data_IF_090989862416
#
_entry.id   IF_090989862416
#
_cell.length_a   1.000
_cell.length_b   1.000
_cell.length_c   1.000
_cell.angle_alpha   90.00
_cell.angle_beta   90.00
_cell.angle_gamma   90.00
#
_symmetry.space_group_name_H-M   'P 1'
#
loop_
_entity.id
_entity.type
_entity.pdbx_description
1 polymer ?
#
# COMPACT_ATOMS: atom_id res chain seq x y z
N UNK A 1 -9.61 23.35 15.05
CA UNK A 1 -9.33 22.85 13.81
C UNK A 1 -9.60 20.82 13.72
N UNK A 2 -10.08 20.25 13.07
CA UNK A 2 -10.25 18.70 13.02
C UNK A 2 -8.71 18.18 12.44
N UNK A 3 -7.94 17.54 13.42
CA UNK A 3 -6.51 17.20 12.79
C UNK A 3 -6.97 15.57 11.89
N UNK A 4 -6.68 16.52 10.47
CA UNK A 4 -6.35 14.97 9.32
C UNK A 4 -5.85 13.95 10.10
N UNK A 5 -6.00 12.99 10.30
CA UNK A 5 -5.10 11.76 10.15
C UNK A 5 -5.04 10.52 8.63
N UNK A 6 -4.23 10.04 8.52
CA UNK A 6 -4.40 9.76 7.33
C UNK A 6 -3.97 7.83 7.51
N UNK A 7 -5.06 7.41 6.79
CA UNK A 7 -4.58 5.75 6.52
C UNK A 7 -3.58 4.99 5.54
N UNK A 8 -3.00 4.28 5.94
CA UNK A 8 -2.54 2.86 4.67
C UNK A 8 -3.48 2.02 5.05
N UNK A 9 -4.07 1.98 3.55
CA UNK A 9 -4.80 0.53 3.58
C UNK A 9 -4.16 -0.44 2.86
N UNK A 10 -4.19 -1.65 3.04
CA UNK A 10 -3.99 -2.92 1.76
C UNK A 10 -5.07 -3.37 1.16
N UNK A 11 -4.86 -3.77 0.16
CA UNK A 11 -5.66 -4.68 -0.54
C UNK A 11 -5.33 -6.25 -0.50
N UNK A 12 -6.65 -6.59 -0.19
CA UNK A 12 -6.33 -8.35 -0.10
C UNK A 12 -7.71 -8.55 -0.65
N UNK A 13 -7.27 -10.03 -1.47
CA UNK A 13 -8.81 -10.58 -2.28
C UNK A 13 -8.99 -11.56 -1.52
N UNK A 14 -10.80 -11.70 -1.36
CA UNK A 14 -11.39 -12.43 -0.59
C UNK A 14 -12.18 -13.18 -1.16
N UNK A 15 -12.29 -14.53 -0.71
CA UNK A 15 -13.11 -15.51 -1.09
C UNK A 15 -13.25 -16.02 -2.83
N UNK A 16 -14.12 -16.99 -3.19
CA UNK A 16 -13.87 -17.32 -4.56
C UNK A 16 -13.88 -16.33 -5.86
N UNK A 17 -14.56 -14.98 -5.21
CA UNK A 17 -15.00 -14.29 -6.48
C UNK A 17 -14.14 -13.49 -6.72
N UNK A 18 -12.75 -13.57 -5.56
CA UNK A 18 -10.97 -12.26 -5.44
C UNK A 18 -12.17 -11.15 -4.91
N UNK A 19 -13.34 -11.03 -4.05
CA UNK A 19 -12.62 -9.63 -3.96
C UNK A 19 -12.60 -8.62 -3.29
N UNK A 20 -11.90 -7.46 -3.51
CA UNK A 20 -11.08 -6.70 -3.15
C UNK A 20 -11.45 -5.92 -1.72
N UNK A 21 -11.19 -6.58 -0.85
CA UNK A 21 -10.95 -5.72 0.54
C UNK A 21 -9.98 -5.41 1.01
N UNK A 22 -10.57 -3.72 1.60
CA UNK A 22 -9.02 -2.64 2.01
C UNK A 22 -8.75 -2.86 3.53
N UNK A 23 -8.22 -3.57 4.15
CA UNK A 23 -7.46 -3.68 5.17
C UNK A 23 -6.87 -2.13 6.09
N UNK A 24 -7.28 -1.82 6.67
CA UNK A 24 -6.32 -0.73 7.43
C UNK A 24 -4.46 -1.51 7.88
N UNK A 25 -3.47 -0.77 7.90
CA UNK A 25 -2.38 -1.43 8.35
C UNK A 25 -1.44 -1.01 8.88
N UNK A 26 -1.63 0.70 8.73
CA UNK A 26 -0.86 1.83 8.88
C UNK A 26 -1.52 2.85 9.57
N UNK A 27 -1.38 4.14 9.95
CA UNK A 27 -2.18 5.76 10.34
C UNK A 27 -1.45 5.88 11.06
N UNK A 28 -1.10 7.55 9.98
CA UNK A 28 0.17 8.79 9.85
C UNK A 28 -0.38 10.02 10.18
N UNK A 29 0.02 11.32 10.42
CA UNK A 29 -0.45 12.33 10.98
C UNK A 29 -0.32 12.89 9.40
N UNK A 30 0.60 12.58 8.35
CA UNK A 30 0.80 13.64 6.67
C UNK A 30 0.91 12.15 6.21
N UNK A 31 0.09 12.88 4.54
CA UNK A 31 0.00 12.09 3.47
C UNK A 31 2.00 11.29 3.18
N UNK A 32 2.31 12.04 3.42
CA UNK A 32 3.79 11.94 2.51
C UNK A 32 4.36 10.88 3.78
N UNK A 33 4.12 10.92 5.14
CA UNK A 33 4.66 9.87 6.38
C UNK A 33 4.25 8.75 5.39
N UNK A 34 2.41 8.41 5.06
CA UNK A 34 1.97 7.17 4.85
C UNK A 34 2.52 6.53 3.48
N UNK A 35 2.96 7.80 2.59
CA UNK A 35 3.43 7.43 1.27
C UNK A 35 4.60 6.89 1.59
N UNK A 36 5.55 7.33 2.48
CA UNK A 36 7.07 6.64 3.00
C UNK A 36 6.83 5.28 3.32
N UNK A 37 6.02 5.26 4.08
CA UNK A 37 5.68 3.74 4.66
C UNK A 37 5.50 2.58 4.08
N UNK A 38 4.33 3.10 2.94
CA UNK A 38 4.39 2.15 1.44
C UNK A 38 5.20 2.16 1.03
N UNK A 39 6.52 2.78 0.40
CA UNK A 39 7.69 2.60 -0.43
C UNK A 39 8.79 2.09 0.41
N UNK A 40 9.12 1.88 1.51
CA UNK A 40 9.48 0.90 2.85
C UNK A 40 9.00 -0.12 2.59
N UNK A 41 7.24 -0.46 2.87
CA UNK A 41 6.95 -2.14 2.78
C UNK A 41 7.03 -2.79 1.27
N UNK A 42 7.72 -2.27 0.12
CA UNK A 42 7.46 -2.87 -0.66
C UNK A 42 9.31 -2.60 -1.05
N UNK A 43 9.93 -2.21 -0.69
CA UNK A 43 11.66 -2.04 -1.24
C UNK A 43 11.61 -3.33 -1.19
N UNK A 44 11.53 -4.51 -0.28
CA UNK A 44 11.85 -5.94 -0.50
C UNK A 44 11.66 -6.26 -2.24
N UNK A 45 10.67 -6.14 -2.79
CA UNK A 45 10.08 -6.20 -4.30
C UNK A 45 11.15 -5.99 -5.27
N UNK A 46 11.56 -6.64 -6.61
CA UNK A 46 12.95 -6.52 -7.21
C UNK A 46 11.41 -4.97 -7.74
N UNK A 47 12.99 -3.93 -8.33
CA UNK A 47 11.99 -3.28 -9.77
C UNK A 47 11.65 -3.75 -11.34
N UNK A 48 10.88 -3.48 -11.81
CA UNK A 48 10.66 -4.10 -13.37
C UNK A 48 11.83 -4.43 -14.01
N UNK A 49 12.76 -3.63 -13.82
CA UNK A 49 14.20 -3.69 -14.73
C UNK A 49 14.57 -4.44 -14.37
N UNK A 50 14.97 -4.88 -12.50
CA UNK A 50 15.33 -6.04 -12.02
C UNK A 50 14.84 -7.61 -12.26
N UNK A 51 13.17 -7.12 -12.89
CA UNK A 51 12.31 -8.49 -12.42
C UNK A 51 12.61 -9.82 -13.64
N UNK A 52 12.92 -9.10 -15.21
CA UNK A 52 13.49 -10.02 -16.17
C UNK A 52 14.30 -11.11 -15.37
N UNK A 53 14.55 -11.05 -14.25
CA UNK A 53 15.12 -12.27 -13.88
C UNK A 53 14.71 -13.01 -12.78
N UNK A 54 13.25 -12.85 -12.58
CA UNK A 54 12.89 -13.49 -11.23
C UNK A 54 11.44 -13.32 -11.91
N UNK A 55 10.57 -14.10 -11.31
CA UNK A 55 8.51 -14.62 -11.67
C UNK A 55 8.11 -14.28 -10.46
N UNK A 56 8.53 -12.83 -9.50
CA UNK A 56 8.50 -12.52 -8.46
C UNK A 56 7.42 -10.66 -8.57
N UNK A 57 6.33 -10.41 -7.47
CA UNK A 57 5.82 -9.94 -7.66
C UNK A 57 6.56 -8.38 -7.45
N UNK A 58 6.82 -7.31 -8.68
CA UNK A 58 7.42 -6.61 -9.59
C UNK A 58 7.12 -5.34 -7.84
N UNK A 59 8.01 -4.23 -7.29
CA UNK A 59 7.62 -3.54 -6.49
C UNK A 59 6.27 -2.70 -6.80
N UNK A 60 6.66 -1.87 -8.02
CA UNK A 60 5.29 -1.27 -8.66
C UNK A 60 3.98 -2.07 -8.51
N UNK A 61 3.80 -3.20 -9.21
CA UNK A 61 2.68 -4.23 -8.89
C UNK A 61 2.62 -4.00 -7.37
N UNK A 62 3.63 -4.47 -6.63
CA UNK A 62 3.12 -4.57 -4.75
C UNK A 62 2.37 -3.36 -4.29
N UNK A 63 3.31 -2.22 -4.69
CA UNK A 63 2.19 -0.49 -4.33
C UNK A 63 0.82 -0.76 -5.00
N UNK A 64 0.53 -1.18 -5.82
CA UNK A 64 -0.82 -0.85 -6.19
C UNK A 64 -1.78 -1.75 -5.17
N UNK A 65 -1.66 -2.54 -4.45
CA UNK A 65 -1.91 -3.22 -3.57
C UNK A 65 -2.01 -2.04 -2.00
N UNK A 66 -1.65 -1.11 -1.78
CA UNK A 66 -1.65 -0.01 -0.99
C UNK A 66 -2.56 1.25 -1.71
N UNK A 67 -3.07 2.28 -0.60
CA UNK A 67 -3.51 3.32 -1.23
C UNK A 67 -3.76 3.68 0.38
N UNK A 68 -2.94 5.52 0.00
CA UNK A 68 -3.55 6.50 1.52
C UNK A 68 -4.91 7.01 1.42
N UNK A 69 -5.56 6.72 2.53
CA UNK A 69 -7.10 7.14 2.53
C UNK A 69 -6.80 8.60 3.47
N UNK A 70 -7.39 9.95 3.87
CA UNK A 70 -7.38 10.95 4.29
C UNK A 70 -8.76 10.70 5.49
N UNK A 71 -8.89 11.03 6.84
CA UNK A 71 -10.07 10.47 7.78
C UNK A 71 -9.63 11.83 8.41
N UNK A 72 -11.03 12.26 8.59
CA UNK A 72 -11.20 13.68 9.91
C UNK A 72 -11.26 12.75 11.04
N UNK A 73 -10.75 13.18 12.24
CA UNK A 73 -10.69 13.24 13.92
C UNK A 73 -12.01 14.13 13.97
#
# INVERSE_FOLDING_TARGET
MSKTHYLVEMATLHGPTRQRRWHRVHQGTSRTDCQQWINEAVACFPTEEEFRRSFSLTRERARQAYRVRGVRA
#
